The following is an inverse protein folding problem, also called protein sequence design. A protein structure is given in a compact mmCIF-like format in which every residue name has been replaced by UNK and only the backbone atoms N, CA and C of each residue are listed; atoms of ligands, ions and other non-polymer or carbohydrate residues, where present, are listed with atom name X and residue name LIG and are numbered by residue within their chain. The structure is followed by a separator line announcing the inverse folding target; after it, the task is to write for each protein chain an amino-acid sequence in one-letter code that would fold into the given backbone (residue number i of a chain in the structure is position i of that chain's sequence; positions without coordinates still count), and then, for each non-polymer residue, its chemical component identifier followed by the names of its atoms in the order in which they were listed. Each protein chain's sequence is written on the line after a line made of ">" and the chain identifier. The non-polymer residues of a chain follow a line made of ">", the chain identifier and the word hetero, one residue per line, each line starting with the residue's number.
data_IF_852386446091
#
_entry.id   IF_852386446091
#
_cell.length_a   1.000
_cell.length_b   1.000
_cell.length_c   1.000
_cell.angle_alpha   90.00
_cell.angle_beta   90.00
_cell.angle_gamma   90.00
#
_symmetry.space_group_name_H-M   'P 1'
#
loop_
_entity.id
_entity.type
_entity.pdbx_description
1 polymer ?
#
# COMPACT_ATOMS: atom_id res chain seq x y z
N UNK A 1 4.83 -7.37 -38.28
CA UNK A 1 3.41 -6.66 -37.45
C UNK A 1 4.01 -7.89 -36.17
N UNK A 2 4.85 -7.26 -35.51
CA UNK A 2 4.83 -7.91 -33.97
C UNK A 2 3.89 -7.72 -32.48
N UNK A 3 3.20 -8.85 -32.46
CA UNK A 3 2.70 -8.62 -31.44
C UNK A 3 3.49 -8.59 -30.09
N UNK A 4 4.19 -8.19 -29.88
CA UNK A 4 4.35 -7.49 -28.41
C UNK A 4 3.76 -7.48 -27.18
N UNK A 5 3.59 -8.22 -26.41
CA UNK A 5 3.19 -9.04 -25.07
C UNK A 5 2.36 -7.37 -24.06
N UNK A 6 1.33 -7.66 -23.73
CA UNK A 6 1.52 -6.58 -22.35
C UNK A 6 2.25 -6.90 -21.40
N UNK A 7 3.04 -6.18 -21.11
CA UNK A 7 4.35 -5.94 -20.04
C UNK A 7 3.23 -5.81 -18.68
N UNK A 8 2.77 -7.20 -18.08
CA UNK A 8 2.00 -7.55 -16.75
C UNK A 8 2.78 -6.49 -15.72
N UNK A 9 2.84 -5.39 -15.97
CA UNK A 9 2.89 -4.48 -14.51
C UNK A 9 2.99 -5.07 -12.98
N UNK A 10 4.78 -5.38 -12.89
CA UNK A 10 4.22 -5.72 -11.25
C UNK A 10 3.32 -5.11 -10.05
N UNK A 11 2.19 -6.11 -9.99
CA UNK A 11 1.27 -5.13 -9.38
C UNK A 11 1.98 -5.04 -7.65
N UNK A 12 2.21 -3.77 -7.38
CA UNK A 12 2.94 -3.81 -5.90
C UNK A 12 1.63 -3.45 -5.04
N UNK A 13 2.33 -4.47 -3.90
CA UNK A 13 1.42 -5.15 -2.89
C UNK A 13 2.04 -4.95 -1.20
N UNK A 14 1.59 -4.24 -0.75
CA UNK A 14 2.13 -3.96 0.88
C UNK A 14 1.55 -4.92 2.13
N UNK A 15 2.22 -5.47 3.18
CA UNK A 15 1.40 -6.37 3.84
C UNK A 15 1.39 -5.70 5.39
N UNK A 16 0.76 -5.72 5.76
CA UNK A 16 0.03 -4.37 7.10
C UNK A 16 -0.64 -5.44 8.32
N UNK A 17 -0.36 -5.07 9.51
CA UNK A 17 -0.79 -5.61 10.58
C UNK A 17 -2.11 -5.17 11.16
N UNK A 18 -3.28 -6.05 11.29
CA UNK A 18 -4.46 -5.06 11.82
C UNK A 18 -4.45 -4.80 13.14
N UNK A 19 -4.62 -3.84 14.07
CA UNK A 19 -4.87 -4.05 15.29
C UNK A 19 -6.41 -4.42 15.66
N UNK A 20 -6.65 -5.32 16.56
CA UNK A 20 -7.84 -5.22 17.41
C UNK A 20 -8.21 -6.77 17.51
N UNK A 21 -8.01 -7.69 16.34
CA UNK A 21 -9.24 -8.98 16.09
C UNK A 21 -8.10 -10.34 15.41
N UNK A 22 -7.40 -10.82 16.14
CA UNK A 22 -6.31 -11.75 16.02
C UNK A 22 -5.42 -11.13 15.04
N UNK A 23 -4.21 -11.46 15.07
CA UNK A 23 -2.74 -10.84 14.01
C UNK A 23 -3.36 -11.63 12.77
N UNK A 24 -4.20 -10.87 11.82
CA UNK A 24 -4.05 -11.10 10.44
C UNK A 24 -3.22 -9.90 9.52
N UNK A 25 -2.57 -10.94 8.89
CA UNK A 25 -1.62 -10.05 8.08
C UNK A 25 -2.63 -9.54 6.89
N UNK A 26 -2.72 -8.62 6.49
CA UNK A 26 -3.55 -8.14 5.20
C UNK A 26 -2.55 -8.01 3.89
N UNK A 27 -2.65 -8.35 2.86
CA UNK A 27 -1.82 -8.03 1.81
C UNK A 27 -3.01 -7.38 0.81
N UNK A 28 -2.41 -5.87 0.81
CA UNK A 28 -3.07 -4.97 0.30
C UNK A 28 -2.11 -4.39 -1.02
N UNK A 29 -3.44 -4.28 -2.38
CA UNK A 29 -2.99 -4.20 -3.73
C UNK A 29 -2.99 -2.38 -3.48
N UNK A 30 -1.55 -1.96 -4.22
CA UNK A 30 -1.90 -0.32 -4.72
C UNK A 30 -3.18 -0.17 -5.26
N UNK A 31 -3.03 -0.59 -6.45
CA UNK A 31 -4.41 -0.17 -7.30
C UNK A 31 -5.98 -0.32 -6.30
N UNK A 32 -5.91 -1.66 -5.27
CA UNK A 32 -7.33 -1.20 -4.33
C UNK A 32 -7.33 0.04 -3.56
N UNK A 33 -6.29 0.72 -3.03
CA UNK A 33 -6.33 2.05 -2.31
C UNK A 33 -7.17 2.97 -2.99
N UNK A 34 -7.60 3.38 -2.39
CA UNK A 34 -8.55 4.77 -2.58
C UNK A 34 -7.72 6.09 -1.79
N UNK A 35 -7.43 5.76 -0.81
CA UNK A 35 -7.09 7.10 0.24
C UNK A 35 -6.51 6.06 1.32
N UNK A 36 -5.59 7.17 2.07
CA UNK A 36 -4.58 6.99 3.26
C UNK A 36 -5.24 7.99 4.09
N UNK A 37 -5.94 7.87 5.09
CA UNK A 37 -6.07 9.43 6.50
C UNK A 37 -5.14 8.61 7.68
N UNK A 38 -4.78 9.59 8.00
CA UNK A 38 -4.26 9.30 9.41
C UNK A 38 -5.28 9.66 10.77
N UNK A 39 -5.10 8.24 11.61
CA UNK A 39 -6.28 8.33 12.84
C UNK A 39 -5.87 9.40 14.24
N UNK A 40 -4.23 9.11 14.59
CA UNK A 40 -3.61 9.89 15.52
C UNK A 40 -2.25 10.36 14.97
N UNK A 41 -1.80 11.78 15.37
CA UNK A 41 -0.84 12.30 14.86
C UNK A 41 0.59 11.19 15.13
N UNK A 42 0.60 10.50 13.76
CA UNK A 42 1.38 9.46 13.11
C UNK A 42 1.62 8.05 13.82
N UNK A 43 0.78 7.70 14.49
CA UNK A 43 0.73 6.34 15.12
C UNK A 43 -0.04 5.71 14.57
N UNK A 44 -1.03 6.23 13.40
CA UNK A 44 -1.99 5.10 13.03
C UNK A 44 -2.74 5.78 11.60
N UNK A 45 -2.95 4.70 11.01
CA UNK A 45 -3.94 4.71 9.66
C UNK A 45 -4.52 4.47 9.07
N UNK A 46 -5.83 4.50 8.76
CA UNK A 46 -6.89 4.41 8.15
C UNK A 46 -6.84 4.13 6.82
N UNK A 47 -6.67 2.86 5.90
CA UNK A 47 -6.49 2.97 4.41
C UNK A 47 -7.72 2.25 3.92
N UNK A 48 -8.22 3.00 2.89
CA UNK A 48 -9.48 3.04 2.04
C UNK A 48 -9.71 2.06 0.73
N UNK A 49 -10.12 1.43 0.54
CA UNK A 49 -9.94 0.67 -0.77
C UNK A 49 -11.75 0.91 -1.82
N UNK A 50 -11.17 0.34 -2.87
CA UNK A 50 -12.24 0.50 -3.44
C UNK A 50 -13.63 -0.47 -3.47
N UNK A 51 -13.83 -1.30 -2.37
CA UNK A 51 -14.94 -1.99 -2.52
C UNK A 51 -15.80 -1.57 -1.40
N UNK A 52 -15.30 -0.35 -0.80
CA UNK A 52 -15.58 0.53 0.75
C UNK A 52 -15.57 -0.27 2.23
N UNK A 53 -14.31 -1.11 1.80
CA UNK A 53 -13.85 -1.42 3.08
C UNK A 53 -12.65 -0.70 2.93
N UNK A 54 -12.61 -0.43 4.74
CA UNK A 54 -10.95 -0.20 5.33
C UNK A 54 -10.62 -0.60 6.44
N UNK A 55 -9.07 0.10 6.15
CA UNK A 55 -8.04 -0.76 7.40
C UNK A 55 -7.83 -0.12 8.51
N UNK A 56 -7.73 -0.32 9.43
CA UNK A 56 -6.88 0.48 10.32
C UNK A 56 -5.63 -0.38 10.40
N UNK A 57 -4.61 0.11 10.80
CA UNK A 57 -3.02 -0.23 10.43
C UNK A 57 -2.21 0.68 12.28
N UNK A 58 -1.46 0.21 12.34
CA UNK A 58 -0.36 0.96 12.79
C UNK A 58 1.06 1.37 12.15
N UNK A 59 0.79 2.02 11.40
CA UNK A 59 1.88 2.20 10.37
C UNK A 59 0.99 4.01 9.70
N UNK A 60 2.30 4.52 9.94
CA UNK A 60 2.06 5.98 9.62
C UNK A 60 2.40 6.41 7.93
N UNK A 61 1.11 7.09 7.17
CA UNK A 61 1.51 7.26 6.03
C UNK A 61 2.48 7.24 5.49
N UNK A 62 3.61 7.42 5.55
CA UNK A 62 4.80 7.44 5.19
C UNK A 62 5.15 6.08 4.95
N UNK A 63 5.11 5.48 6.11
CA UNK A 63 5.34 3.75 5.90
C UNK A 63 4.49 3.02 4.87
N UNK A 64 3.12 3.26 5.36
CA UNK A 64 2.30 2.84 4.34
C UNK A 64 2.31 3.03 2.83
N UNK A 65 3.03 4.27 2.70
CA UNK A 65 3.36 4.62 1.11
C UNK A 65 4.57 4.12 0.67
N UNK A 66 5.41 4.03 1.57
CA UNK A 66 6.77 3.31 1.46
C UNK A 66 6.37 1.73 1.04
N UNK A 67 5.70 1.36 1.80
CA UNK A 67 5.52 -0.53 1.54
C UNK A 67 4.29 -0.91 0.22
N UNK A 68 3.28 -0.14 -0.15
CA UNK A 68 2.74 0.01 -1.09
C UNK A 68 3.78 0.60 -2.24
N UNK A 69 5.03 0.66 -2.38
CA UNK A 69 5.46 1.62 -3.42
C UNK A 69 5.25 2.43 -4.16
N UNK A 70 4.72 3.09 -3.65
CA UNK A 70 3.63 4.36 -4.63
C UNK A 70 5.53 5.42 -4.43
N UNK A 71 5.80 5.13 -5.66
CA UNK A 71 6.26 5.90 -6.50
C UNK A 71 8.01 6.17 -5.89
N UNK A 72 8.45 5.45 -5.43
CA UNK A 72 9.97 5.55 -5.73
C UNK A 72 10.84 4.86 -6.80
N UNK A 73 10.48 5.70 -7.69
CA UNK A 73 11.45 6.05 -8.99
C UNK A 73 12.86 6.85 -9.31
N UNK A 74 13.27 6.71 -7.36
CA UNK A 74 14.56 8.06 -7.37
C UNK A 74 15.42 7.79 -5.94
N UNK A 75 15.29 6.06 -5.78
CA UNK A 75 16.38 5.81 -5.28
C UNK A 75 17.40 4.38 -5.65
N UNK A 76 17.33 4.36 -7.09
CA UNK A 76 17.77 3.39 -7.46
C UNK A 76 19.10 4.14 -8.63
N UNK A 77 20.15 4.70 -7.49
CA UNK A 77 21.65 4.85 -8.35
C UNK A 77 22.24 5.18 -6.99
N UNK A 78 22.78 4.69 -6.75
CA UNK A 78 24.27 4.89 -6.02
C UNK A 78 25.38 4.97 -7.15
N UNK A 79 26.18 5.97 -6.98
CA UNK A 79 27.19 6.81 -7.59
C UNK A 79 28.00 7.95 -7.07
#
# INVERSE_FOLDING_TARGET
>A
MEHLTPHKEAEKKGTFQLLGQRLIQIIIHKQDVMKIAPIKKGEASTIYLKNNVYYQVQATQEEIFRELAWGNTEAAHPA
#
